data_IF_285352394839
#
_entry.id   IF_285352394839
#
_cell.length_a   1.000
_cell.length_b   1.000
_cell.length_c   1.000
_cell.angle_alpha   90.00
_cell.angle_beta   90.00
_cell.angle_gamma   90.00
#
_symmetry.space_group_name_H-M   'P 1'
#
loop_
_entity.id
_entity.type
_entity.pdbx_description
1 polymer ?
#
# COMPACT_ATOMS: atom_id res chain seq x y z
N UNK A 1 -18.99 -14.55 6.54
CA UNK A 1 -17.90 -15.38 7.53
C UNK A 1 -17.07 -14.31 8.51
N UNK A 2 -17.26 -12.82 8.19
CA UNK A 2 -16.36 -12.02 9.06
C UNK A 2 -17.46 -11.81 10.70
N UNK A 3 -18.85 -11.69 10.73
CA UNK A 3 -19.82 -11.24 11.77
C UNK A 3 -19.26 -12.86 12.22
N UNK A 4 -19.38 -14.19 11.72
CA UNK A 4 -19.13 -15.20 12.52
C UNK A 4 -17.90 -15.36 13.28
N UNK A 5 -16.86 -15.13 12.59
CA UNK A 5 -15.34 -15.26 13.26
C UNK A 5 -14.68 -13.59 14.15
N UNK A 6 -15.99 -12.73 14.29
CA UNK A 6 -15.78 -11.80 15.46
C UNK A 6 -15.80 -11.98 17.00
N UNK A 7 -14.40 -12.06 17.35
CA UNK A 7 -13.80 -12.17 18.36
C UNK A 7 -13.02 -13.56 17.93
N UNK A 8 -12.47 -13.96 16.91
CA UNK A 8 -11.22 -14.45 16.41
C UNK A 8 -9.90 -13.77 16.17
N UNK A 9 -9.25 -13.22 16.87
CA UNK A 9 -8.51 -11.86 16.48
C UNK A 9 -7.04 -12.81 16.08
N UNK A 10 -6.82 -14.10 15.82
CA UNK A 10 -6.22 -14.40 14.83
C UNK A 10 -6.73 -15.06 13.49
N UNK A 11 -7.94 -14.88 13.17
CA UNK A 11 -8.52 -14.98 11.62
C UNK A 11 -8.78 -14.24 11.06
N UNK A 12 -7.91 -14.36 9.93
CA UNK A 12 -8.33 -13.61 8.64
C UNK A 12 -9.19 -14.36 7.25
N UNK A 13 -10.35 -13.76 7.10
CA UNK A 13 -11.46 -14.60 6.36
C UNK A 13 -11.27 -13.06 5.25
N UNK A 14 -11.42 -13.15 3.98
CA UNK A 14 -11.71 -12.58 2.98
C UNK A 14 -12.94 -13.82 1.57
N UNK A 15 -14.06 -13.43 2.12
CA UNK A 15 -15.19 -13.93 1.15
C UNK A 15 -15.29 -15.81 1.33
N UNK A 16 -14.37 -16.40 0.76
CA UNK A 16 -14.05 -17.77 1.03
C UNK A 16 -13.35 -18.33 1.48
N UNK A 17 -11.75 -17.51 1.58
CA UNK A 17 -10.79 -17.60 1.68
C UNK A 17 -10.61 -17.54 3.36
N UNK A 18 -10.04 -18.39 3.91
CA UNK A 18 -9.84 -18.77 5.67
C UNK A 18 -8.46 -18.68 5.88
N UNK A 19 -7.55 -17.78 6.93
CA UNK A 19 -6.34 -17.73 7.18
C UNK A 19 -6.38 -17.94 8.55
N UNK A 20 -5.69 -18.83 9.42
CA UNK A 20 -5.75 -19.10 10.69
C UNK A 20 -4.04 -18.88 11.00
N UNK A 21 -3.92 -18.11 12.37
CA UNK A 21 -2.79 -18.05 12.72
C UNK A 21 -2.17 -18.05 13.96
N UNK A 22 -0.82 -18.25 14.97
CA UNK A 22 -0.62 -18.42 16.25
C UNK A 22 0.36 -18.52 16.41
N UNK A 23 1.15 -18.09 17.75
CA UNK A 23 2.44 -17.50 17.46
C UNK A 23 3.27 -18.80 17.92
N UNK A 24 2.42 -19.65 18.03
CA UNK A 24 2.98 -20.77 18.46
C UNK A 24 2.55 -21.93 17.99
N UNK A 25 3.23 -23.44 17.97
CA UNK A 25 2.15 -24.10 16.79
C UNK A 25 0.46 -24.92 18.27
N UNK A 26 1.46 -24.97 19.56
CA UNK A 26 -0.05 -25.06 20.13
C UNK A 26 -1.04 -23.64 20.36
N UNK A 27 -0.45 -22.88 20.15
CA UNK A 27 -1.75 -21.14 19.95
C UNK A 27 -1.83 -21.48 18.65
N UNK A 28 -1.40 -21.86 17.61
CA UNK A 28 -2.16 -21.82 16.32
C UNK A 28 -3.44 -23.11 16.59
N UNK A 29 -2.98 -24.54 16.96
CA UNK A 29 -3.93 -25.50 17.23
C UNK A 29 -5.25 -24.88 17.64
N UNK A 30 -5.06 -24.50 18.96
CA UNK A 30 -5.91 -23.90 19.80
C UNK A 30 -6.75 -23.21 18.90
N UNK A 31 -6.49 -22.21 18.15
CA UNK A 31 -7.06 -21.28 17.57
C UNK A 31 -7.79 -21.54 16.11
N UNK A 32 -6.95 -22.77 15.90
CA UNK A 32 -7.69 -23.29 15.01
C UNK A 32 -9.00 -24.42 15.04
N UNK A 33 -8.55 -25.00 16.60
CA UNK A 33 -9.90 -26.09 17.14
C UNK A 33 -11.04 -24.89 17.49
N UNK A 34 -11.07 -23.55 17.62
CA UNK A 34 -12.01 -22.76 18.47
C UNK A 34 -12.51 -22.26 16.93
N UNK A 35 -12.06 -22.15 15.94
CA UNK A 35 -12.76 -21.35 14.71
C UNK A 35 -13.05 -22.71 13.80
N UNK A 36 -12.71 -23.68 14.08
CA UNK A 36 -13.44 -24.88 13.71
C UNK A 36 -14.81 -25.48 14.14
N UNK A 37 -14.89 -25.66 15.27
CA UNK A 37 -16.00 -25.27 16.68
C UNK A 37 -17.15 -24.30 16.18
N UNK A 38 -16.34 -23.42 15.49
CA UNK A 38 -17.36 -22.20 15.37
C UNK A 38 -18.02 -22.29 13.99
N UNK A 39 -16.94 -22.33 12.85
CA UNK A 39 -17.48 -23.17 11.61
C UNK A 39 -18.57 -24.33 11.66
N UNK A 40 -18.56 -25.31 12.41
CA UNK A 40 -18.77 -26.71 12.68
C UNK A 40 -20.76 -26.31 13.43
N UNK A 41 -20.48 -24.93 13.95
CA UNK A 41 -21.69 -24.53 14.66
C UNK A 41 -22.56 -23.93 13.65
N UNK A 42 -22.33 -23.18 12.94
CA UNK A 42 -23.00 -22.33 12.08
C UNK A 42 -23.10 -22.96 11.03
N UNK A 43 -23.11 -24.75 10.65
CA UNK A 43 -22.91 -25.26 9.32
C UNK A 43 -22.15 -25.10 8.15
N UNK A 44 -21.36 -24.25 8.48
CA UNK A 44 -20.08 -24.26 7.81
C UNK A 44 -19.36 -25.23 7.29
N UNK A 45 -19.09 -25.77 5.75
CA UNK A 45 -18.23 -27.10 5.21
C UNK A 45 -17.53 -26.40 4.90
N UNK A 46 -15.68 -26.96 5.14
CA UNK A 46 -14.50 -26.68 4.47
C UNK A 46 -14.34 -27.80 3.20
N UNK A 47 -13.64 -27.69 2.28
CA UNK A 47 -13.30 -28.63 1.24
C UNK A 47 -11.89 -29.15 1.42
N UNK A 48 -11.67 -30.56 2.36
CA UNK A 48 -10.61 -31.32 2.78
C UNK A 48 -9.09 -30.75 2.01
N UNK A 49 -9.56 -31.04 0.61
CA UNK A 49 -8.29 -30.90 -0.75
C UNK A 49 -8.04 -29.40 -0.75
N UNK A 50 -8.38 -28.43 -0.25
CA UNK A 50 -8.23 -27.19 -0.79
C UNK A 50 -7.55 -26.62 1.13
N UNK A 51 -7.59 -27.34 1.60
CA UNK A 51 -7.36 -27.17 2.99
C UNK A 51 -5.73 -27.49 3.55
N UNK A 52 -5.15 -26.35 3.74
CA UNK A 52 -3.49 -26.79 4.24
C UNK A 52 -3.09 -26.71 5.71
N UNK A 53 -2.93 -27.59 6.34
CA UNK A 53 -2.56 -26.92 7.84
C UNK A 53 -1.22 -27.13 8.10
N UNK A 54 -0.90 -26.08 9.66
CA UNK A 54 0.04 -26.25 10.16
C UNK A 54 1.43 -26.17 8.71
N UNK A 55 1.38 -24.85 7.79
CA UNK A 55 2.53 -24.91 7.51
C UNK A 55 3.40 -23.70 7.62
N UNK A 56 4.53 -23.41 6.97
CA UNK A 56 5.60 -22.43 8.04
C UNK A 56 5.07 -21.61 6.50
N UNK A 57 4.77 -21.54 5.36
CA UNK A 57 4.29 -20.87 4.66
C UNK A 57 3.07 -21.25 3.56
N UNK A 58 2.18 -20.22 2.89
CA UNK A 58 1.18 -20.26 2.58
C UNK A 58 0.80 -19.45 2.06
N UNK A 59 0.13 -19.70 0.45
CA UNK A 59 -0.85 -18.57 -0.54
C UNK A 59 -1.70 -17.76 0.06
N UNK A 60 -2.10 -16.80 -0.30
CA UNK A 60 -3.51 -15.90 0.37
C UNK A 60 -3.62 -15.39 -0.45
N UNK A 61 -4.57 -14.89 -0.93
CA UNK A 61 -5.13 -13.65 -1.76
C UNK A 61 -4.14 -13.39 -2.80
N UNK A 62 -3.40 -14.82 -3.54
CA UNK A 62 -2.48 -14.12 -4.39
C UNK A 62 -1.08 -13.62 -3.87
N UNK A 63 -0.73 -14.13 -2.88
CA UNK A 63 0.54 -13.20 -2.54
C UNK A 63 0.91 -14.97 -1.30
N UNK A 64 2.53 -15.46 -1.17
CA UNK A 64 2.96 -16.22 -0.58
C UNK A 64 3.10 -15.56 0.68
N UNK A 65 2.79 -16.15 2.01
CA UNK A 65 2.90 -15.60 3.09
C UNK A 65 3.67 -16.67 3.98
N UNK A 66 5.09 -16.01 4.73
CA UNK A 66 5.53 -16.54 6.00
C UNK A 66 5.91 -15.73 7.49
N UNK A 67 7.01 -16.43 7.71
CA UNK A 67 6.86 -15.93 9.10
C UNK A 67 7.92 -14.79 8.70
N UNK A 68 8.48 -14.49 7.82
CA UNK A 68 9.25 -12.90 7.57
C UNK A 68 8.58 -12.00 7.10
N UNK A 69 7.59 -12.21 6.33
CA UNK A 69 6.23 -11.63 5.66
C UNK A 69 5.72 -12.00 4.26
N UNK A 70 5.31 -11.14 3.16
CA UNK A 70 4.54 -10.80 1.93
C UNK A 70 5.88 -11.44 0.92
N UNK A 71 5.47 -12.30 -0.08
CA UNK A 71 6.23 -12.75 -1.24
C UNK A 71 5.38 -12.76 -2.50
N UNK A 72 6.00 -12.30 -3.38
CA UNK A 72 5.19 -12.70 -5.12
C UNK A 72 5.09 -13.78 -4.69
N UNK A 73 4.01 -14.41 -5.30
CA UNK A 73 3.78 -15.93 -6.04
C UNK A 73 4.91 -16.27 -7.15
N UNK A 74 5.95 -17.07 -7.46
CA UNK A 74 7.36 -17.42 -8.09
C UNK A 74 6.64 -17.91 -9.34
N UNK A 75 4.68 -18.64 -9.40
CA UNK A 75 4.98 -18.79 -10.65
C UNK A 75 4.32 -17.49 -11.33
N UNK A 76 3.66 -16.51 -10.74
CA UNK A 76 3.21 -15.18 -11.57
C UNK A 76 4.51 -14.55 -11.92
N UNK A 77 5.08 -14.22 -10.87
CA UNK A 77 6.89 -13.65 -11.30
C UNK A 77 7.37 -14.45 -12.16
N UNK A 78 7.35 -15.73 -12.76
CA UNK A 78 8.03 -16.36 -13.91
C UNK A 78 7.26 -16.15 -14.73
N UNK A 79 5.90 -15.79 -14.95
CA UNK A 79 5.14 -15.75 -16.15
C UNK A 79 5.63 -14.35 -16.37
N UNK A 80 5.78 -13.55 -15.82
CA UNK A 80 6.10 -12.12 -15.68
C UNK A 80 7.22 -11.62 -16.66
N UNK A 81 8.18 -12.30 -15.64
CA UNK A 81 9.52 -12.63 -16.53
C UNK A 81 9.46 -13.10 -17.79
N UNK A 82 8.99 -14.65 -18.23
CA UNK A 82 8.73 -14.90 -19.53
C UNK A 82 8.02 -14.13 -20.38
N UNK A 83 7.14 -13.17 -19.72
CA UNK A 83 6.60 -12.09 -20.99
C UNK A 83 6.77 -12.01 -22.26
N UNK A 84 6.27 -11.57 -23.51
CA UNK A 84 7.26 -11.26 -24.86
C UNK A 84 6.95 -9.53 -24.67
N UNK A 85 8.16 -9.02 -25.13
CA UNK A 85 7.72 -7.57 -25.97
C UNK A 85 6.03 -7.36 -26.15
N UNK A 86 5.46 -6.56 -25.62
CA UNK A 86 3.96 -6.53 -26.35
C UNK A 86 4.21 -5.90 -27.56
N UNK A 87 3.51 -6.07 -28.42
CA UNK A 87 3.93 -5.65 -29.50
C UNK A 87 2.40 -4.65 -30.33
N UNK A 88 1.03 -4.16 -29.48
CA UNK A 88 0.25 -3.29 -29.54
C UNK A 88 0.05 -2.64 -28.30
N UNK A 89 -1.03 -1.99 -28.03
CA UNK A 89 -1.37 -0.82 -26.95
C UNK A 89 -2.46 -2.21 -25.85
N UNK A 90 -3.16 -3.39 -26.25
CA UNK A 90 -3.74 -3.95 -25.56
C UNK A 90 -2.96 -4.92 -24.69
N UNK A 91 -2.17 -5.54 -25.34
CA UNK A 91 -1.11 -6.07 -24.66
C UNK A 91 -0.32 -5.43 -23.77
N UNK A 92 0.30 -4.08 -24.00
CA UNK A 92 0.74 -3.12 -22.93
C UNK A 92 -0.06 -2.95 -21.80
N UNK A 93 -1.43 -2.86 -22.08
CA UNK A 93 -2.43 -2.59 -20.81
C UNK A 93 -2.54 -3.81 -19.97
N UNK A 94 -2.87 -5.10 -20.97
CA UNK A 94 -2.44 -6.49 -19.80
C UNK A 94 -1.24 -6.58 -18.77
N UNK A 95 -0.58 -6.28 -19.69
CA UNK A 95 1.32 -6.65 -18.64
C UNK A 95 0.93 -5.40 -17.43
N UNK A 96 0.62 -4.06 -18.01
CA UNK A 96 0.29 -2.84 -16.90
C UNK A 96 -0.33 -3.35 -15.43
N UNK A 97 -1.66 -3.53 -16.15
CA UNK A 97 -2.58 -4.19 -15.19
C UNK A 97 -1.76 -4.95 -14.34
N UNK A 98 -1.52 -6.53 -14.99
CA UNK A 98 -0.56 -7.17 -13.97
C UNK A 98 0.64 -6.85 -13.61
N UNK A 99 1.39 -5.86 -13.52
CA UNK A 99 2.38 -4.78 -12.87
C UNK A 99 1.76 -4.69 -11.33
N UNK A 100 0.77 -3.69 -11.63
CA UNK A 100 -0.09 -3.03 -10.76
C UNK A 100 -0.51 -3.46 -10.04
N UNK A 101 -0.92 -4.84 -10.40
CA UNK A 101 -1.28 -6.25 -8.90
C UNK A 101 -0.16 -6.05 -7.73
N UNK A 102 1.56 -6.01 -8.71
CA UNK A 102 2.28 -6.60 -7.89
C UNK A 102 2.76 -4.93 -7.12
N UNK A 103 2.05 -4.16 -7.63
CA UNK A 103 2.75 -2.49 -7.41
C UNK A 103 3.26 -1.97 -6.17
N UNK A 104 2.78 -3.22 -4.76
CA UNK A 104 3.16 -2.89 -3.67
C UNK A 104 4.81 -3.39 -3.08
N UNK A 105 5.05 -4.40 -4.53
CA UNK A 105 6.68 -4.45 -4.10
C UNK A 105 7.30 -3.95 -4.74
N UNK A 106 7.18 -2.91 -5.38
CA UNK A 106 7.65 -2.07 -6.79
C UNK A 106 7.69 -0.63 -6.41
N UNK A 107 8.93 -0.46 -5.63
CA UNK A 107 9.36 1.01 -5.42
C UNK A 107 9.48 1.51 -7.00
N UNK A 108 9.49 2.69 -6.95
CA UNK A 108 9.17 3.96 -7.48
C UNK A 108 8.51 3.54 -9.16
N UNK A 109 7.46 2.72 -8.95
CA UNK A 109 6.95 2.34 -10.30
C UNK A 109 6.45 3.43 -10.99
N UNK A 110 5.79 4.19 -10.64
CA UNK A 110 5.62 5.55 -11.61
C UNK A 110 6.30 6.06 -12.63
N UNK A 111 7.56 6.59 -12.16
CA UNK A 111 8.54 6.69 -12.80
C UNK A 111 9.49 5.81 -13.71
N UNK A 112 8.79 4.41 -12.98
CA UNK A 112 9.73 3.71 -13.99
C UNK A 112 8.69 3.11 -15.50
N UNK A 113 7.64 3.25 -15.35
CA UNK A 113 6.30 3.31 -16.05
C UNK A 113 5.62 4.51 -16.83
N UNK A 114 6.69 5.80 -16.66
CA UNK A 114 6.77 6.44 -17.08
C UNK A 114 6.49 6.43 -18.66
N UNK A 115 7.70 5.73 -19.67
CA UNK A 115 7.46 5.19 -21.38
C UNK A 115 6.53 4.27 -21.30
N UNK A 116 6.10 3.94 -20.40
CA UNK A 116 4.95 2.56 -21.28
C UNK A 116 3.89 3.38 -20.75
N UNK A 117 3.39 4.01 -20.19
CA UNK A 117 2.29 4.86 -19.88
C UNK A 117 2.15 5.84 -20.86
N UNK A 118 3.16 6.32 -21.48
CA UNK A 118 2.65 7.32 -22.74
C UNK A 118 2.05 6.53 -24.36
N UNK A 119 2.76 5.12 -24.38
CA UNK A 119 2.08 4.66 -25.31
C UNK A 119 0.38 3.92 -25.15
N UNK A 120 0.30 4.18 -24.21
CA UNK A 120 -1.80 4.43 -23.70
C UNK A 120 -2.16 5.66 -24.05
N UNK A 121 -1.43 6.76 -24.44
CA UNK A 121 -2.71 7.77 -25.04
C UNK A 121 -2.78 7.44 -26.62
N UNK A 122 -4.41 8.06 -26.33
CA UNK A 122 -5.02 7.64 -27.85
C UNK A 122 -4.43 8.65 -28.32
N UNK A 123 -3.72 9.56 -28.50
CA UNK A 123 -3.20 10.74 -29.37
C UNK A 123 -1.72 10.31 -30.18
N UNK A 124 -0.97 9.03 -29.68
CA UNK A 124 0.02 8.56 -29.88
C UNK A 124 0.48 7.48 -30.65
N UNK A 125 1.07 7.62 -31.55
CA UNK A 125 1.21 6.31 -32.56
C UNK A 125 2.22 5.25 -32.01
N UNK A 126 1.75 4.29 -31.50
CA UNK A 126 2.29 3.28 -31.03
C UNK A 126 3.97 3.19 -32.24
N UNK A 127 5.19 3.43 -30.81
CA UNK A 127 6.64 3.15 -30.94
C UNK A 127 7.14 2.30 -30.19
N UNK A 128 7.14 1.14 -30.30
CA UNK A 128 8.12 0.29 -29.24
C UNK A 128 9.29 0.90 -29.81
N UNK A 129 10.26 1.66 -29.37
CA UNK A 129 11.93 2.18 -28.86
C UNK A 129 13.04 1.26 -27.83
N UNK A 130 13.76 1.88 -27.94
CA UNK A 130 15.21 1.61 -26.73
C UNK A 130 14.10 1.92 -25.18
N UNK A 131 14.02 2.90 -24.89
CA UNK A 131 13.49 3.48 -23.66
C UNK A 131 12.30 2.76 -23.44
N UNK A 132 11.39 2.36 -24.36
CA UNK A 132 10.15 1.50 -23.58
C UNK A 132 10.84 0.17 -23.41
N UNK A 133 11.81 -0.08 -24.13
CA UNK A 133 11.90 -1.76 -24.38
C UNK A 133 12.73 -1.70 -22.62
N UNK A 134 13.81 -0.51 -22.29
CA UNK A 134 14.62 -0.36 -21.47
C UNK A 134 13.40 -0.39 -20.15
N UNK A 135 12.50 0.28 -19.88
CA UNK A 135 11.43 0.60 -19.19
C UNK A 135 10.90 -0.99 -18.71
N UNK A 136 10.33 -1.81 -19.53
CA UNK A 136 9.42 -2.90 -19.36
C UNK A 136 10.61 -3.80 -19.25
N UNK A 137 11.94 -3.95 -19.37
CA UNK A 137 12.71 -4.88 -18.63
C UNK A 137 13.14 -4.49 -17.26
N UNK A 138 13.89 -3.50 -16.88
CA UNK A 138 13.99 -3.18 -15.35
C UNK A 138 12.30 -3.28 -15.03
N UNK A 139 11.51 -3.19 -15.22
CA UNK A 139 10.10 -3.49 -14.48
C UNK A 139 10.25 -4.97 -14.37
N UNK A 140 10.46 -5.56 -15.20
CA UNK A 140 10.64 -7.26 -15.25
C UNK A 140 11.32 -7.83 -14.25
N UNK A 141 12.61 -7.18 -14.28
CA UNK A 141 14.28 -7.12 -12.84
C UNK A 141 13.58 -7.04 -11.93
N UNK A 142 12.67 -5.95 -11.71
CA UNK A 142 12.51 -5.13 -10.39
C UNK A 142 11.55 -6.09 -9.40
N UNK A 143 10.87 -7.07 -10.54
CA UNK A 143 9.80 -7.65 -9.64
C UNK A 143 10.36 -8.90 -9.67
N UNK A 144 11.04 -9.79 -10.47
CA UNK A 144 11.62 -11.20 -10.42
C UNK A 144 13.11 -10.65 -9.46
N UNK A 145 13.14 -9.60 -8.75
CA UNK A 145 14.67 -9.00 -7.42
C UNK A 145 13.49 -8.93 -6.64
N UNK A 146 12.38 -8.80 -6.35
CA UNK A 146 10.97 -7.83 -5.34
C UNK A 146 11.94 -8.48 -3.94
N UNK A 147 11.63 -7.32 -3.33
CA UNK A 147 11.77 -6.96 -1.91
C UNK A 147 10.67 -8.32 -1.11
N UNK A 148 11.28 -9.09 0.20
CA UNK A 148 10.37 -9.29 0.63
C UNK A 148 9.42 -8.10 1.77
N UNK A 149 8.25 -7.84 1.63
CA UNK A 149 7.64 -7.42 2.74
C UNK A 149 7.38 -7.45 3.67
N UNK A 150 8.46 -6.97 5.08
CA UNK A 150 7.66 -7.70 6.45
C UNK A 150 6.32 -7.00 6.96
N UNK A 151 6.02 -8.18 7.58
CA UNK A 151 4.69 -7.69 8.53
C UNK A 151 5.07 -6.43 9.21
N UNK A 152 3.70 -5.66 9.13
CA UNK A 152 3.38 -4.38 9.84
C UNK A 152 3.07 -5.34 11.52
N UNK A 153 4.16 -4.61 12.25
CA UNK A 153 4.17 -4.63 14.01
C UNK A 153 3.68 -3.16 14.29
N UNK A 154 2.74 -3.32 15.66
CA UNK A 154 2.36 -2.48 15.94
C UNK A 154 2.94 -1.53 17.27
N UNK A 155 4.00 -2.48 17.71
CA UNK A 155 5.19 -2.10 18.60
C UNK A 155 6.35 -1.38 18.29
N UNK A 156 6.39 -1.38 16.97
CA UNK A 156 8.05 -0.82 16.25
C UNK A 156 7.48 0.60 15.39
N UNK A 157 8.53 1.37 15.67
CA UNK A 157 8.42 2.55 14.93
C UNK A 157 8.03 1.96 13.56
N UNK A 158 7.01 3.36 12.93
CA UNK A 158 6.48 3.41 11.56
C UNK A 158 7.59 4.49 10.88
N UNK A 159 8.48 4.50 9.43
CA UNK A 159 8.98 5.10 8.94
C UNK A 159 8.45 5.40 7.60
N UNK A 160 7.70 6.61 6.96
CA UNK A 160 7.23 7.09 6.02
C UNK A 160 8.13 7.93 4.99
N UNK A 161 8.88 7.04 4.01
CA UNK A 161 9.52 8.30 3.38
C UNK A 161 8.58 8.55 1.88
N UNK A 162 8.81 9.32 1.60
CA UNK A 162 8.21 10.19 0.48
C UNK A 162 9.25 10.89 -0.67
N UNK A 163 8.50 10.88 -2.16
CA UNK A 163 9.89 11.41 -2.86
C UNK A 163 8.86 11.57 -4.21
N UNK A 164 9.28 12.42 -5.09
CA UNK A 164 8.58 12.89 -5.87
C UNK A 164 9.49 12.84 -7.35
N UNK A 165 8.86 12.82 -8.86
CA UNK A 165 9.87 12.63 -9.70
C UNK A 165 8.98 13.10 -10.44
N UNK A 166 9.89 14.05 -11.69
CA UNK A 166 9.09 15.10 -12.72
C UNK A 166 7.71 13.93 -13.21
N UNK A 167 7.56 12.60 -12.75
CA UNK A 167 6.39 11.76 -13.76
C UNK A 167 5.41 11.58 -12.28
N UNK A 168 5.56 11.44 -10.79
CA UNK A 168 4.98 10.52 -10.45
C UNK A 168 5.66 11.08 -8.69
N UNK A 169 4.52 10.56 -7.56
CA UNK A 169 4.85 10.50 -6.42
C UNK A 169 5.16 9.06 -5.95
N UNK A 170 6.06 8.59 -5.28
CA UNK A 170 6.33 7.48 -4.53
C UNK A 170 6.18 7.83 -2.73
N UNK A 171 5.78 6.52 -2.30
CA UNK A 171 5.85 6.74 -0.66
C UNK A 171 6.44 5.18 -0.56
N UNK A 172 7.21 4.72 0.18
CA UNK A 172 7.36 3.78 0.96
C UNK A 172 7.04 3.59 2.45
N UNK A 173 6.28 2.49 3.04
CA UNK A 173 5.89 2.40 4.63
C UNK A 173 7.28 1.50 5.20
N UNK A 174 7.82 1.45 5.95
CA UNK A 174 9.30 0.62 6.57
C UNK A 174 9.00 0.88 7.90
N UNK A 175 9.87 -0.30 8.81
CA UNK A 175 10.30 -0.35 10.00
C UNK A 175 11.40 -0.17 9.93
N UNK A 176 12.07 1.00 10.89
CA UNK A 176 13.31 1.17 11.09
C UNK A 176 14.22 -0.07 11.70
N UNK A 177 15.61 -0.66 11.03
CA UNK A 177 16.29 -1.72 11.70
C UNK A 177 17.65 -1.09 11.33
N UNK A 178 18.64 -1.51 12.43
CA UNK A 178 19.90 -1.19 12.38
C UNK A 178 20.59 -2.03 11.03
N UNK A 179 19.95 -2.49 10.35
CA UNK A 179 20.63 -3.78 9.03
C UNK A 179 20.46 -2.86 8.00
N UNK A 180 19.10 -1.38 7.92
CA UNK A 180 18.17 -0.25 6.86
C UNK A 180 17.11 -0.86 7.30
N UNK A 181 16.17 -0.23 6.33
CA UNK A 181 14.66 0.42 6.86
C UNK A 181 14.17 -0.89 6.26
N UNK A 182 13.26 -1.77 6.28
CA UNK A 182 12.35 -2.92 6.18
C UNK A 182 11.48 -2.44 5.80
N UNK A 183 11.24 -2.99 4.19
CA UNK A 183 9.48 -2.24 3.87
C UNK A 183 8.51 -3.24 3.73
N UNK A 184 7.41 -2.46 4.18
CA UNK A 184 5.97 -3.03 4.45
C UNK A 184 5.23 -3.03 3.20
N UNK A 185 5.03 -1.81 2.79
CA UNK A 185 4.55 -1.55 1.03
C UNK A 185 5.68 -0.18 0.23
N UNK A 186 5.20 -0.59 -0.66
CA UNK A 186 5.54 0.54 -1.58
C UNK A 186 4.27 0.87 -1.98
N UNK A 187 4.21 2.39 -2.92
CA UNK A 187 3.38 2.73 -3.43
C UNK A 187 3.48 4.22 -4.10
N UNK A 188 2.70 3.80 -5.54
CA UNK A 188 3.60 5.24 -6.09
C UNK A 188 2.43 5.86 -7.13
N UNK A 189 1.93 6.24 -7.87
CA UNK A 189 0.98 7.63 -8.88
C UNK A 189 1.78 8.31 -9.74
N UNK A 190 1.24 7.96 -10.95
CA UNK A 190 1.51 9.29 -11.49
C UNK A 190 0.93 10.49 -11.57
N UNK A 191 1.76 11.45 -11.46
CA UNK A 191 1.31 13.34 -11.63
C UNK A 191 0.11 13.07 -12.60
N UNK A 192 -1.05 13.74 -11.89
CA UNK A 192 -1.95 14.37 -13.26
C UNK A 192 -1.69 15.50 -13.96
N UNK A 193 -2.05 15.80 -15.05
CA UNK A 193 -1.88 17.49 -16.08
C UNK A 193 -1.06 18.58 -15.47
N UNK A 194 -2.18 18.59 -14.36
CA UNK A 194 -2.03 20.21 -13.30
C UNK A 194 -0.87 19.97 -12.63
N UNK A 195 -0.71 18.52 -11.74
CA UNK A 195 0.29 18.46 -10.68
C UNK A 195 1.63 17.83 -11.77
N UNK A 196 1.81 18.11 -12.95
CA UNK A 196 3.23 17.78 -13.22
C UNK A 196 3.66 19.88 -13.62
N UNK A 197 2.93 20.36 -13.72
CA UNK A 197 3.31 22.07 -13.46
C UNK A 197 3.30 22.65 -11.85
N UNK A 198 3.19 21.47 -11.13
CA UNK A 198 4.08 21.94 -9.84
C UNK A 198 5.34 22.52 -9.59
N UNK A 199 5.85 23.12 -8.57
CA UNK A 199 6.83 23.50 -7.98
C UNK A 199 7.43 22.29 -7.52
N UNK A 200 8.88 22.20 -7.75
CA UNK A 200 9.85 21.14 -7.11
C UNK A 200 9.16 20.53 -5.67
N UNK A 201 9.29 22.09 -5.16
CA UNK A 201 8.92 21.99 -3.50
C UNK A 201 7.67 21.28 -3.41
N UNK A 202 6.06 21.75 -4.17
CA UNK A 202 4.98 21.65 -4.15
C UNK A 202 4.58 19.68 -4.35
N UNK A 203 5.39 19.26 -5.69
CA UNK A 203 5.63 17.83 -5.95
C UNK A 203 5.98 17.15 -4.67
N UNK A 204 7.24 17.45 -4.20
CA UNK A 204 7.70 16.50 -2.85
C UNK A 204 6.52 16.83 -1.80
N UNK A 205 5.89 18.60 -1.60
CA UNK A 205 4.89 18.02 -0.52
C UNK A 205 3.76 17.56 -0.75
N UNK A 206 3.26 17.04 -2.05
CA UNK A 206 2.35 16.38 -2.21
C UNK A 206 2.94 15.32 -2.23
N UNK A 207 3.83 14.58 -2.57
CA UNK A 207 4.55 13.00 -2.00
C UNK A 207 4.27 12.45 -0.87
N UNK A 208 4.44 13.57 0.09
CA UNK A 208 4.41 13.38 1.72
C UNK A 208 2.94 13.04 2.03
N UNK A 209 1.87 14.15 1.61
CA UNK A 209 0.33 14.22 1.83
C UNK A 209 0.10 12.59 1.10
N UNK A 210 0.09 12.63 -0.14
CA UNK A 210 0.07 11.16 -0.70
C UNK A 210 0.23 10.13 -0.14
N UNK A 211 1.56 9.81 0.40
CA UNK A 211 1.93 8.81 1.58
C UNK A 211 0.86 8.83 2.67
N UNK A 212 0.93 9.54 3.35
CA UNK A 212 0.28 10.03 4.42
C UNK A 212 -1.17 9.11 4.52
N UNK A 213 -2.07 9.83 3.29
CA UNK A 213 -3.25 9.46 2.85
C UNK A 213 -3.52 8.15 2.61
N UNK A 214 -3.01 7.51 1.54
CA UNK A 214 -2.49 6.45 0.80
C UNK A 214 -2.39 4.95 2.03
N UNK A 215 -1.44 5.60 2.95
CA UNK A 215 -1.32 4.83 3.93
C UNK A 215 -2.10 4.68 5.67
N UNK A 216 -3.34 5.44 5.39
CA UNK A 216 -3.71 6.39 6.58
C UNK A 216 -4.70 5.13 7.70
N UNK A 217 -4.27 3.80 7.15
CA UNK A 217 -4.43 2.76 8.42
C UNK A 217 -3.82 2.04 9.32
N UNK A 218 -2.59 2.44 8.28
CA UNK A 218 -1.12 2.61 9.73
C UNK A 218 -0.68 3.26 10.04
N UNK A 219 -0.93 4.63 10.02
CA UNK A 219 -0.77 5.93 10.29
C UNK A 219 -1.58 6.43 11.33
N UNK A 220 -3.39 6.28 11.21
CA UNK A 220 -4.19 7.31 11.87
C UNK A 220 -4.22 6.53 13.20
N UNK A 221 -3.78 7.44 14.41
CA UNK A 221 -4.24 7.22 15.97
C UNK A 221 -2.64 6.65 16.82
N UNK A 222 -1.55 6.76 15.74
CA UNK A 222 0.09 6.43 15.80
C UNK A 222 1.05 7.95 15.75
N UNK A 223 2.09 8.16 16.27
CA UNK A 223 3.50 8.62 16.05
C UNK A 223 3.91 7.88 14.91
N UNK A 224 4.46 8.76 13.95
CA UNK A 224 5.37 8.04 12.90
C UNK A 224 5.80 8.94 12.86
N UNK A 225 7.63 8.54 11.60
CA UNK A 225 8.64 9.83 11.50
C UNK A 225 8.53 9.59 9.76
N UNK A 226 7.78 10.98 9.44
CA UNK A 226 7.85 11.50 7.65
C UNK A 226 9.24 11.93 7.52
N UNK A 227 9.74 10.92 6.43
CA UNK A 227 11.09 11.04 5.92
C UNK A 227 11.09 11.92 5.25
N UNK A 228 11.97 12.67 4.55
CA UNK A 228 12.17 13.39 3.69
C UNK A 228 13.43 13.88 2.66
N UNK A 229 14.01 13.89 1.39
CA UNK A 229 15.17 14.78 1.42
C UNK A 229 14.50 16.12 0.66
N UNK A 230 13.78 16.82 0.86
CA UNK A 230 13.48 18.07 0.76
C UNK A 230 13.81 18.92 2.08
N UNK A 231 14.92 19.60 2.52
CA UNK A 231 15.13 20.00 4.07
C UNK A 231 14.02 21.43 3.64
N UNK A 232 13.81 22.09 3.45
CA UNK A 232 12.31 23.21 3.20
C UNK A 232 10.86 22.64 3.90
N UNK A 233 10.60 21.47 3.29
CA UNK A 233 9.39 20.91 3.97
C UNK A 233 9.25 20.53 5.59
N UNK A 234 10.88 19.93 6.08
CA UNK A 234 10.64 20.29 7.28
C UNK A 234 10.25 21.13 8.03
N UNK A 235 10.50 22.49 7.97
CA UNK A 235 10.42 23.92 8.22
C UNK A 235 9.04 24.20 8.07
N UNK A 236 8.35 23.46 7.09
CA UNK A 236 6.86 24.01 6.45
C UNK A 236 6.11 23.52 7.18
N UNK A 237 6.08 21.94 7.14
CA UNK A 237 5.34 21.25 7.62
C UNK A 237 5.64 20.71 9.15
N UNK A 238 6.36 21.34 10.10
CA UNK A 238 6.62 20.58 11.24
C UNK A 238 5.78 21.09 12.10
N UNK A 239 5.72 20.12 13.02
CA UNK A 239 4.65 19.89 14.13
C UNK A 239 4.56 21.11 15.32
N UNK A 240 5.51 21.71 15.40
CA UNK A 240 5.80 22.69 15.98
C UNK A 240 5.28 24.27 15.73
N UNK A 241 4.85 24.21 14.44
CA UNK A 241 5.05 25.65 14.19
C UNK A 241 3.03 25.79 13.53
N UNK A 242 2.86 27.13 13.21
CA UNK A 242 1.59 27.07 13.20
C UNK A 242 1.57 27.35 11.60
N UNK A 243 0.50 26.55 10.63
CA UNK A 243 0.70 26.71 9.72
C UNK A 243 0.74 28.47 8.89
N UNK A 244 2.14 28.62 7.93
CA UNK A 244 2.26 29.45 7.13
C UNK A 244 1.07 29.92 6.30
N UNK A 245 0.06 31.36 7.34
CA UNK A 245 -0.67 32.14 6.21
C UNK A 245 -0.34 32.87 4.94
N UNK A 246 0.66 33.07 4.85
CA UNK A 246 1.55 33.32 3.52
C UNK A 246 1.77 32.29 2.43
N UNK A 247 1.69 30.88 2.69
CA UNK A 247 1.75 30.31 2.25
C UNK A 247 0.26 29.96 0.77
N UNK A 248 0.53 29.39 -0.56
CA UNK A 248 -0.03 29.36 -1.42
C UNK A 248 -1.23 28.37 -0.59
N UNK A 249 -2.51 28.32 -0.84
CA UNK A 249 -3.80 27.80 -0.66
C UNK A 249 -3.52 26.12 -0.86
N UNK A 250 -2.54 25.61 -1.30
CA UNK A 250 -2.43 24.65 -1.61
C UNK A 250 -2.59 23.85 -0.17
N UNK A 251 -0.55 24.26 -0.65
CA UNK A 251 -0.22 24.48 1.06
C UNK A 251 -0.25 24.14 2.35
N UNK A 252 -1.28 25.45 2.32
CA UNK A 252 -2.78 25.63 3.43
C UNK A 252 -3.56 24.00 3.61
N UNK A 253 -3.97 23.81 2.47
CA UNK A 253 -4.89 22.39 2.90
C UNK A 253 -4.22 21.17 2.76
N UNK A 254 -2.92 21.13 2.45
CA UNK A 254 -2.25 19.76 3.11
C UNK A 254 -1.88 19.81 4.28
N UNK A 255 -1.29 20.91 4.86
CA UNK A 255 -1.13 20.72 6.14
C UNK A 255 -2.48 20.96 7.09
N UNK A 256 -3.89 20.93 6.83
CA UNK A 256 -4.28 20.86 7.62
C UNK A 256 -4.19 19.46 7.17
N UNK A 257 -4.47 18.51 6.42
CA UNK A 257 -4.46 17.26 6.24
C UNK A 257 -3.66 16.40 7.02
N UNK A 258 -2.59 16.82 7.18
CA UNK A 258 -1.32 16.58 8.14
C UNK A 258 -1.35 16.45 9.46
N UNK A 259 -2.14 17.55 9.82
CA UNK A 259 -2.53 18.25 11.19
C UNK A 259 -3.75 16.89 11.73
N UNK A 260 -3.70 16.25 11.33
CA UNK A 260 -4.93 15.27 11.85
C UNK A 260 -3.93 14.07 12.18
N UNK A 261 -3.05 14.24 12.18
CA UNK A 261 -1.83 13.51 12.43
C UNK A 261 -0.95 13.36 12.90
N UNK A 262 0.24 12.36 14.03
CA UNK A 262 1.14 12.80 14.88
C UNK A 262 1.89 12.39 14.42
N UNK A 263 2.89 13.25 13.44
CA UNK A 263 4.23 12.90 12.73
C UNK A 263 5.42 13.27 13.34
N UNK A 264 6.70 13.06 13.01
CA UNK A 264 7.85 13.61 13.30
C UNK A 264 8.29 13.76 11.41
N UNK A 265 8.69 15.17 11.53
CA UNK A 265 9.36 14.95 9.55
C UNK A 265 10.46 15.37 9.99
N UNK A 266 11.85 14.08 9.51
CA UNK A 266 12.87 14.57 9.70
C UNK A 266 13.33 14.50 7.65
N UNK A 267 14.60 15.16 7.86
CA UNK A 267 15.24 15.38 6.35
C UNK A 267 16.59 14.66 6.33
N UNK A 268 16.21 13.43 5.35
CA UNK A 268 17.70 12.37 4.77
C UNK A 268 17.63 12.78 3.51
N UNK A 269 19.53 12.47 3.54
CA UNK A 269 19.91 12.80 1.88
C UNK A 269 19.05 11.80 1.47
N UNK A 270 18.62 11.80 -0.11
CA UNK A 270 18.33 11.51 -1.09
C UNK A 270 19.81 9.48 -1.66
N UNK A 271 20.98 9.86 -1.27
CA UNK A 271 21.92 9.22 -1.41
C UNK A 271 21.36 8.08 -0.03
N UNK A 272 21.33 8.35 0.73
CA UNK A 272 20.65 7.75 1.76
C UNK A 272 19.64 6.79 1.66
N UNK A 273 18.63 7.08 0.96
CA UNK A 273 17.33 5.99 0.47
C UNK A 273 17.28 4.65 -0.16
N UNK A 274 18.58 4.48 0.29
CA UNK A 274 18.83 2.93 -1.11
C UNK A 274 18.20 1.64 0.13
N UNK A 275 16.95 1.88 0.07
CA UNK A 275 15.82 0.23 0.55
C UNK A 275 16.27 -0.65 -0.71
N UNK A 276 17.39 -0.49 -1.56
CA UNK A 276 16.99 -1.73 -2.77
C UNK A 276 18.31 -2.45 -2.81
N UNK A 277 19.31 -2.90 -2.12
CA UNK A 277 20.29 -3.28 -2.37
C UNK A 277 20.84 -4.64 -2.24
N UNK A 278 20.09 -5.17 -0.85
CA UNK A 278 20.21 -5.74 -0.04
C UNK A 278 19.89 -7.55 -0.57
N UNK A 279 19.16 -7.65 -1.27
CA UNK A 279 18.89 -9.26 -1.54
C UNK A 279 18.61 -10.17 -2.60
N UNK A 280 20.01 -9.69 -3.30
CA UNK A 280 20.16 -10.25 -4.69
C UNK A 280 21.24 -11.72 -4.27
N UNK A 281 20.85 -12.43 -3.51
CA UNK A 281 21.67 -13.34 -3.09
C UNK A 281 20.82 -13.97 -2.76
N UNK A 282 20.28 -15.19 -3.22
CA UNK A 282 19.76 -16.75 -3.27
C UNK A 282 19.80 -17.37 -5.06
N UNK A 283 19.79 -18.69 -5.02
CA UNK A 283 19.54 -18.89 -6.35
C UNK A 283 18.47 -20.40 -5.94
N UNK A 284 17.06 -20.49 -6.63
CA UNK A 284 17.37 -21.65 -7.11
C UNK A 284 16.01 -21.83 -8.08
N UNK A 285 16.10 -23.47 -8.40
CA UNK A 285 15.50 -23.88 -9.76
C UNK A 285 14.16 -24.04 -10.10
N UNK A 286 13.92 -23.60 -10.96
CA UNK A 286 12.59 -23.83 -11.67
C UNK A 286 12.12 -25.19 -12.10
N UNK A 287 10.47 -25.56 -11.59
CA UNK A 287 9.85 -26.73 -12.26
C UNK A 287 8.64 -26.26 -12.78
N UNK A 288 7.95 -27.12 -13.75
CA UNK A 288 6.85 -26.54 -14.86
C UNK A 288 5.81 -26.98 -14.49
N UNK A 289 4.35 -25.67 -14.47
CA UNK A 289 3.49 -25.96 -15.37
C UNK A 289 2.34 -26.20 -14.49
N UNK A 290 0.74 -25.91 -14.50
CA UNK A 290 0.09 -25.68 -15.54
C UNK A 290 -0.88 -24.12 -15.19
N UNK A 291 -1.16 -23.77 -16.28
CA UNK A 291 -2.30 -22.17 -16.02
C UNK A 291 -3.80 -22.70 -15.53
N UNK A 292 -4.21 -21.68 -15.30
CA UNK A 292 -5.39 -21.06 -15.22
C UNK A 292 -5.46 -20.15 -14.02
N UNK A 293 -6.86 -19.20 -13.76
CA UNK A 293 -7.48 -18.23 -13.91
C UNK A 293 -7.24 -16.98 -13.45
N UNK A 294 -7.83 -15.82 -14.10
CA UNK A 294 -7.40 -14.52 -13.14
C UNK A 294 -8.82 -14.44 -12.40
N UNK A 295 -8.83 -14.23 -10.98
CA UNK A 295 -9.70 -13.53 -10.28
C UNK A 295 -9.31 -11.96 -9.72
N UNK A 296 -10.88 -11.24 -10.25
CA UNK A 296 -10.70 -9.85 -9.82
C UNK A 296 -9.94 -9.71 -8.43
N UNK A 297 -9.14 -9.12 -8.18
CA UNK A 297 -8.43 -8.13 -6.64
C UNK A 297 -8.76 -6.91 -7.03
N UNK A 298 -10.04 -6.26 -6.83
CA UNK A 298 -10.48 -5.45 -6.34
C UNK A 298 -9.65 -4.43 -5.44
N UNK A 299 -8.92 -3.25 -5.59
CA UNK A 299 -8.63 -2.51 -4.83
C UNK A 299 -9.91 -1.61 -3.61
N UNK A 300 -10.28 -2.46 -2.70
CA UNK A 300 -11.31 -1.50 -2.00
C UNK A 300 -10.47 -0.18 -1.49
N UNK A 301 -10.78 1.06 -2.50
CA UNK A 301 -10.99 2.26 -2.55
C UNK A 301 -12.37 2.32 -2.35
N UNK A 302 -12.77 2.15 -1.33
CA UNK A 302 -14.37 2.48 -0.83
C UNK A 302 -14.09 4.51 -0.63
N UNK A 303 -14.14 4.60 -1.82
CA UNK A 303 -15.18 5.53 -2.27
C UNK A 303 -16.51 5.35 -2.31
N UNK A 304 -17.37 5.47 -1.27
CA UNK A 304 -18.85 5.28 -1.12
C UNK A 304 -18.63 5.39 0.08
N UNK A 305 -18.99 6.70 1.02
CA UNK A 305 -19.93 7.37 1.98
C UNK A 305 -20.96 7.97 1.18
N UNK A 306 -21.81 6.65 0.23
CA UNK A 306 -23.20 7.49 -0.27
C UNK A 306 -24.41 7.30 0.62
N UNK A 307 -24.02 7.12 2.06
CA UNK A 307 -25.03 7.93 2.92
C UNK A 307 -23.67 8.07 4.02
N UNK A 308 -23.90 9.39 4.91
CA UNK A 308 -23.73 9.25 6.13
C UNK A 308 -24.03 8.66 7.02
N UNK A 309 -23.18 8.45 8.44
CA UNK A 309 -24.18 7.11 9.29
C UNK A 309 -24.39 7.85 10.45
N UNK A 310 -24.11 9.18 9.97
CA UNK A 310 -25.02 10.10 11.01
C UNK A 310 -26.60 11.03 10.14
N UNK A 311 -27.97 10.95 10.67
CA UNK A 311 -28.46 11.89 9.93
C UNK A 311 -29.12 13.09 11.16
N UNK A 312 -29.98 14.07 10.48
CA UNK A 312 -30.04 15.10 11.11
C UNK A 312 -30.67 14.74 12.17
N UNK A 313 -31.77 13.89 12.21
CA UNK A 313 -32.20 13.22 13.26
C UNK A 313 -31.29 12.95 14.92
N UNK A 314 -29.96 11.74 14.31
CA UNK A 314 -29.48 11.61 15.17
C UNK A 314 -28.22 12.83 16.01
N UNK A 315 -28.09 13.58 15.60
CA UNK A 315 -27.54 15.15 15.72
C UNK A 315 -28.56 15.82 16.83
N UNK A 316 -29.76 15.82 16.15
CA UNK A 316 -30.38 16.41 17.17
C UNK A 316 -31.43 15.62 18.21
N UNK A 317 -31.13 14.10 18.87
CA UNK A 317 -31.23 13.55 19.85
C UNK A 317 -29.85 14.18 20.42
N UNK A 318 -28.53 14.18 20.23
CA UNK A 318 -27.45 13.88 20.98
C UNK A 318 -27.39 15.55 21.56
N UNK A 319 -27.98 16.72 20.40
CA UNK A 319 -27.63 18.03 21.00
C UNK A 319 -29.30 18.43 22.15
N UNK A 320 -30.38 17.47 22.08
CA UNK A 320 -31.01 17.48 23.19
C UNK A 320 -30.73 16.86 24.20
N UNK A 321 -29.92 16.12 24.47
CA UNK A 321 -29.00 15.40 25.29
C UNK A 321 -28.18 15.50 26.13
N UNK A 322 -27.63 16.80 25.34
CA UNK A 322 -25.95 16.98 26.22
C UNK A 322 -25.56 18.32 25.34
N UNK A 323 -25.99 18.86 26.19
CA UNK A 323 -25.65 21.03 26.06
C UNK A 323 -24.40 21.48 25.49
N UNK A 324 -23.57 20.88 26.40
CA UNK A 324 -22.25 21.12 26.09
C UNK A 324 -21.35 20.98 24.83
N UNK A 325 -22.29 19.65 23.59
CA UNK A 325 -22.14 19.73 22.93
C UNK A 325 -21.71 20.98 21.73
N UNK A 326 -22.68 21.39 21.84
CA UNK A 326 -22.85 22.81 21.30
C UNK A 326 -22.14 23.81 21.41
N UNK A 327 -21.00 23.95 22.32
CA UNK A 327 -20.12 25.01 22.62
C UNK A 327 -19.05 24.50 21.43
N UNK A 328 -18.10 23.60 20.70
CA UNK A 328 -17.52 22.82 20.23
C UNK A 328 -17.25 22.88 18.66
N UNK A 329 -18.59 22.56 18.59
CA UNK A 329 -18.88 22.20 17.01
C UNK A 329 -19.28 23.92 16.47
N UNK A 330 -19.53 24.87 16.47
CA UNK A 330 -19.81 25.97 15.75
C UNK A 330 -18.64 26.39 15.39
N UNK A 331 -17.63 26.04 15.90
CA UNK A 331 -16.33 26.52 15.18
C UNK A 331 -15.77 26.19 14.58
N UNK A 332 -16.26 24.76 13.95
CA UNK A 332 -15.59 24.26 12.46
C UNK A 332 -16.11 24.11 11.70
N UNK A 333 -17.28 25.04 11.45
CA UNK A 333 -17.82 24.92 9.84
C UNK A 333 -18.31 26.54 9.30
N UNK A 334 -17.20 27.13 9.77
CA UNK A 334 -17.36 28.51 8.88
C UNK A 334 -15.70 28.51 8.27
#
# INVERSE_FOLDING_TARGET
MDKLLQGHDRALCYLDDLLVTGDSAEDHLRNLDSILTTLQTAGIKLHPSKCSFMQPSVEYLGHRIDAEGLHPIQTKVEAIERAPDPTNVDELRSFLGLLTYYAKFLPNMSTMLAPLYQLLNKDQQWRWGAVEKQSFREAKRKLTTSSLLVHFDESKEVHLECDASPYGVGAVLSHPSDAGDRPIAFASRSLTKAEKNYSQLEREALALVFGVIRYRKFLLGRTFTLVTDHQPLVSLFSEKKPIAPMAASRIQRWAIILSAYSYRIVYRKGSLHSNADACSRLPVEATRIPSTPRPADVVLLLDAIDDCPVTVQHFQRELDSNPIFVANIVFYLI
#
